data_IF_335464613775
#
_entry.id   IF_335464613775
#
_cell.length_a   1.000
_cell.length_b   1.000
_cell.length_c   1.000
_cell.angle_alpha   90.00
_cell.angle_beta   90.00
_cell.angle_gamma   90.00
#
_symmetry.space_group_name_H-M   'P 1'
#
loop_
_entity.id
_entity.type
_entity.pdbx_description
1 polymer ?
#
# COMPACT_ATOMS: atom_id res chain seq x y z
N UNK A 1 -17.20 -0.70 -17.03
CA UNK A 1 -16.29 -1.19 -15.99
C UNK A 1 -16.23 -0.52 -14.50
N UNK A 2 -15.75 0.86 -14.80
CA UNK A 2 -15.46 1.65 -13.96
C UNK A 2 -16.59 3.09 -13.77
N UNK A 3 -16.69 3.39 -12.13
CA UNK A 3 -17.59 4.94 -12.18
C UNK A 3 -17.02 5.84 -12.52
N UNK A 4 -16.01 6.10 -12.61
CA UNK A 4 -15.13 7.12 -12.41
C UNK A 4 -15.46 8.34 -13.91
N UNK A 5 -15.74 9.31 -13.81
CA UNK A 5 -16.32 10.45 -14.28
C UNK A 5 -15.40 10.62 -15.80
N UNK A 6 -15.95 10.71 -16.88
CA UNK A 6 -15.67 10.54 -18.26
C UNK A 6 -14.56 11.63 -18.60
N UNK A 7 -15.84 12.61 -18.07
CA UNK A 7 -14.55 14.02 -18.08
C UNK A 7 -13.30 14.39 -17.30
N UNK A 8 -13.08 13.42 -16.36
CA UNK A 8 -11.88 13.66 -15.23
C UNK A 8 -10.89 12.66 -16.55
N UNK A 9 -9.80 13.34 -16.47
CA UNK A 9 -8.43 12.10 -16.39
C UNK A 9 -7.83 12.14 -15.24
N UNK A 10 -7.65 10.80 -15.03
CA UNK A 10 -7.63 10.22 -13.64
C UNK A 10 -5.95 9.18 -14.25
N UNK A 11 -4.92 9.98 -13.37
CA UNK A 11 -3.87 9.47 -13.49
C UNK A 11 -3.03 9.28 -12.06
N UNK A 12 -3.95 9.38 -11.05
CA UNK A 12 -4.19 9.30 -9.77
C UNK A 12 -4.31 7.97 -8.88
N UNK A 13 -4.48 6.79 -9.62
CA UNK A 13 -4.73 5.62 -8.92
C UNK A 13 -4.08 5.09 -7.75
N UNK A 14 -2.92 5.08 -7.53
CA UNK A 14 -2.08 5.03 -6.23
C UNK A 14 -2.89 5.31 -5.28
N UNK A 15 -3.55 6.47 -5.21
CA UNK A 15 -3.95 7.16 -4.01
C UNK A 15 -5.02 6.54 -3.12
N UNK A 16 -5.93 6.24 -3.83
CA UNK A 16 -7.23 5.60 -3.08
C UNK A 16 -7.92 4.09 -4.03
N UNK A 17 -7.43 3.94 -5.03
CA UNK A 17 -7.63 3.46 -6.06
C UNK A 17 -9.39 3.43 -7.04
N UNK A 18 -9.62 2.87 -7.45
CA UNK A 18 -11.63 2.72 -7.83
C UNK A 18 -11.26 1.42 -7.82
N UNK A 19 -12.64 1.39 -7.77
CA UNK A 19 -13.58 0.18 -7.20
C UNK A 19 -14.23 -0.19 -8.89
N UNK A 20 -14.40 -1.51 -9.27
CA UNK A 20 -14.87 -2.16 -10.78
C UNK A 20 -16.19 -2.07 -10.61
N UNK A 21 -17.39 -1.87 -11.08
CA UNK A 21 -18.92 -1.63 -10.72
C UNK A 21 -19.58 -3.16 -10.16
N UNK A 22 -18.71 -4.30 -11.09
CA UNK A 22 -19.37 -5.40 -10.66
C UNK A 22 -18.95 -6.06 -8.97
N UNK A 23 -17.64 -5.40 -8.61
CA UNK A 23 -17.09 -5.59 -7.11
C UNK A 23 -18.20 -4.53 -6.56
N UNK A 24 -18.01 -3.01 -6.78
CA UNK A 24 -19.29 -2.54 -5.94
C UNK A 24 -20.58 -2.86 -5.93
N UNK A 25 -21.25 -3.87 -6.73
CA UNK A 25 -22.84 -4.50 -6.78
C UNK A 25 -22.28 -5.80 -5.94
N UNK A 26 -21.04 -6.55 -5.50
CA UNK A 26 -20.72 -7.73 -5.04
C UNK A 26 -20.60 -7.07 -3.47
N UNK A 27 -20.00 -5.93 -3.16
CA UNK A 27 -20.55 -4.98 -1.91
C UNK A 27 -21.82 -4.94 -1.44
N UNK A 28 -22.61 -3.99 -2.09
CA UNK A 28 -23.85 -4.01 -1.76
C UNK A 28 -24.96 -5.14 -1.51
N UNK A 29 -24.43 -6.06 -2.31
CA UNK A 29 -24.80 -7.31 -2.19
C UNK A 29 -25.22 -8.03 -1.12
N UNK A 30 -23.36 -7.99 -0.10
CA UNK A 30 -23.21 -8.09 1.08
C UNK A 30 -23.84 -6.76 1.90
N UNK A 31 -24.02 -6.38 1.80
CA UNK A 31 -25.29 -4.75 2.88
C UNK A 31 -26.15 -5.08 2.61
N UNK A 32 -27.07 -5.79 1.87
CA UNK A 32 -27.93 -6.02 1.79
C UNK A 32 -28.29 -7.35 2.35
N UNK A 33 -27.79 -8.54 2.42
CA UNK A 33 -27.99 -9.39 3.44
C UNK A 33 -27.52 -9.49 4.66
N UNK A 34 -26.75 -8.53 4.82
CA UNK A 34 -26.65 -7.96 6.48
C UNK A 34 -27.49 -7.32 7.18
N UNK A 35 -28.12 -6.51 6.54
CA UNK A 35 -29.27 -5.64 6.99
C UNK A 35 -30.31 -6.55 6.63
N UNK A 36 -31.28 -7.41 6.22
CA UNK A 36 -31.87 -8.32 5.81
C UNK A 36 -32.05 -9.11 7.52
N UNK A 37 -31.10 -9.51 8.08
CA UNK A 37 -31.49 -9.92 9.21
C UNK A 37 -29.96 -9.94 9.72
N UNK A 38 -29.53 -9.42 10.93
CA UNK A 38 -28.20 -8.54 11.02
C UNK A 38 -27.60 -9.58 12.51
N UNK A 39 -28.26 -10.26 13.63
CA UNK A 39 -28.11 -11.18 13.95
C UNK A 39 -28.05 -12.83 13.28
N UNK A 40 -28.85 -13.10 11.76
CA UNK A 40 -28.46 -14.07 11.62
C UNK A 40 -26.84 -14.25 10.74
N UNK A 41 -26.84 -13.32 9.94
CA UNK A 41 -25.89 -12.52 9.37
C UNK A 41 -24.13 -12.67 9.62
N UNK A 42 -24.34 -11.99 11.23
CA UNK A 42 -23.15 -11.79 11.80
C UNK A 42 -23.06 -13.62 12.85
N UNK A 43 -24.19 -13.78 13.03
CA UNK A 43 -23.81 -15.64 13.52
C UNK A 43 -23.43 -17.09 12.67
N UNK A 44 -24.23 -16.75 11.47
CA UNK A 44 -23.94 -18.01 10.66
C UNK A 44 -23.03 -17.52 8.88
N UNK A 45 -23.53 -16.22 8.95
CA UNK A 45 -23.20 -15.88 7.55
C UNK A 45 -21.35 -15.26 7.64
N UNK A 46 -21.04 -14.86 8.41
CA UNK A 46 -20.00 -13.88 8.34
C UNK A 46 -18.57 -14.33 8.50
N UNK A 47 -18.69 -14.97 9.27
CA UNK A 47 -17.16 -16.07 9.54
C UNK A 47 -16.98 -17.15 8.43
N UNK A 48 -18.17 -17.78 7.85
CA UNK A 48 -17.47 -18.40 6.72
C UNK A 48 -17.25 -18.26 5.89
N UNK A 49 -17.64 -16.40 5.48
CA UNK A 49 -17.44 -15.38 4.32
C UNK A 49 -16.45 -15.08 4.09
N UNK A 50 -15.77 -14.66 5.55
CA UNK A 50 -14.36 -14.04 5.58
C UNK A 50 -13.58 -15.19 5.91
N UNK A 51 -13.79 -16.18 5.80
CA UNK A 51 -12.39 -17.26 5.42
C UNK A 51 -12.57 -17.54 4.06
N UNK A 52 -13.49 -18.32 3.46
CA UNK A 52 -13.18 -17.66 1.94
C UNK A 52 -12.73 -16.74 1.55
N UNK A 53 -12.66 -15.70 1.98
CA UNK A 53 -11.90 -14.52 1.83
C UNK A 53 -10.69 -14.37 1.73
N UNK A 54 -10.56 -14.81 2.62
CA UNK A 54 -9.24 -14.84 3.47
C UNK A 54 -8.41 -15.94 2.52
N UNK A 55 -8.89 -16.99 2.53
CA UNK A 55 -8.17 -18.14 1.32
C UNK A 55 -7.69 -17.54 0.20
N UNK A 56 -8.34 -16.92 -0.29
CA UNK A 56 -8.42 -16.34 -1.74
C UNK A 56 -7.23 -14.91 -1.78
N UNK A 57 -7.63 -14.43 -0.77
CA UNK A 57 -6.28 -13.35 -0.04
C UNK A 57 -4.88 -13.88 -0.29
N UNK A 58 -4.88 -15.35 0.42
CA UNK A 58 -3.77 -16.08 0.72
C UNK A 58 -2.81 -16.37 -0.39
N UNK A 59 -3.99 -17.39 -1.39
CA UNK A 59 -3.70 -17.94 -2.84
C UNK A 59 -2.85 -16.69 -3.04
N UNK A 60 -3.38 -15.74 -3.36
CA UNK A 60 -3.32 -14.62 -4.21
C UNK A 60 -1.74 -13.79 -3.96
N UNK A 61 -1.56 -13.60 -2.84
CA UNK A 61 -0.42 -13.19 -2.35
C UNK A 61 0.71 -14.09 -1.73
N UNK A 62 0.36 -15.52 -1.56
CA UNK A 62 1.27 -16.09 -1.29
C UNK A 62 1.89 -16.02 0.12
N UNK A 63 0.39 -16.19 0.91
CA UNK A 63 0.90 -16.14 2.37
C UNK A 63 0.35 -17.35 3.06
N UNK A 64 0.59 -17.59 4.67
CA UNK A 64 -0.05 -18.63 4.87
C UNK A 64 -1.27 -17.63 5.69
N UNK A 65 -3.13 -18.63 5.87
CA UNK A 65 -3.78 -18.20 6.56
C UNK A 65 -4.07 -17.77 7.72
N UNK A 66 -3.54 -18.65 8.78
CA UNK A 66 -3.46 -18.73 10.02
C UNK A 66 -2.57 -17.62 10.13
N UNK A 67 -1.51 -16.94 9.52
CA UNK A 67 -1.11 -15.90 9.58
C UNK A 67 -1.56 -14.84 9.42
N UNK A 68 -2.67 -14.42 8.43
CA UNK A 68 -3.03 -13.44 7.93
C UNK A 68 -4.50 -13.08 8.24
N UNK A 69 -4.35 -11.63 8.51
CA UNK A 69 -6.19 -11.29 8.97
C UNK A 69 -6.23 -10.17 8.46
N UNK A 70 -7.69 -9.97 8.18
CA UNK A 70 -7.79 -8.16 7.59
C UNK A 70 -7.91 -7.41 8.60
N UNK A 71 -7.21 -6.02 7.91
CA UNK A 71 -7.05 -4.80 8.57
C UNK A 71 -8.14 -3.59 7.48
N UNK A 72 -8.58 -2.46 8.03
CA UNK A 72 -8.84 -1.25 7.46
C UNK A 72 -8.25 -0.93 6.40
N UNK A 73 -6.82 -1.18 6.78
CA UNK A 73 -5.70 -0.38 5.69
C UNK A 73 -4.48 -0.48 5.75
N UNK A 74 -3.74 -0.57 5.28
CA UNK A 74 -2.42 -0.58 5.54
C UNK A 74 -1.25 -0.20 6.94
N UNK A 75 -1.86 1.23 6.68
CA UNK A 75 -2.16 2.60 7.98
C UNK A 75 -2.46 1.79 9.55
N UNK A 76 -3.54 1.15 9.36
CA UNK A 76 -3.97 0.78 10.88
C UNK A 76 -3.00 -0.73 10.98
N UNK A 77 -2.41 -1.48 10.05
CA UNK A 77 -1.70 -2.43 9.96
C UNK A 77 0.00 -2.06 10.51
N UNK A 78 0.30 -0.83 10.24
CA UNK A 78 1.68 -0.40 11.05
C UNK A 78 1.37 0.09 12.43
N UNK A 79 0.32 0.49 12.59
CA UNK A 79 -0.18 1.00 13.92
C UNK A 79 -0.34 -0.65 14.63
N UNK A 80 -0.97 -1.80 13.93
CA UNK A 80 -0.99 -2.71 14.83
C UNK A 80 0.19 -3.11 15.33
N UNK A 81 1.52 -3.16 14.10
CA UNK A 81 2.80 -3.44 14.70
C UNK A 81 3.42 -2.98 15.98
N UNK A 82 3.55 -1.64 15.44
CA UNK A 82 4.23 -0.32 16.36
C UNK A 82 3.43 -0.44 17.88
N UNK A 83 2.50 -0.83 17.94
CA UNK A 83 1.89 -0.66 19.54
C UNK A 83 1.98 -2.17 20.02
N UNK A 84 2.59 -3.23 19.53
CA UNK A 84 2.54 -4.72 19.86
C UNK A 84 4.23 -5.05 19.86
N UNK A 85 5.38 -3.71 18.94
CA UNK A 85 6.67 -4.24 19.51
C UNK A 85 6.94 -3.70 20.89
N UNK A 86 7.39 -4.48 21.51
CA UNK A 86 8.22 -3.50 22.50
C UNK A 86 9.04 -2.51 22.73
N UNK A 87 8.63 -1.63 22.99
CA UNK A 87 9.92 0.02 22.88
C UNK A 87 9.87 0.50 24.09
N UNK A 88 11.12 0.99 24.53
CA UNK A 88 11.49 1.57 25.69
C UNK A 88 12.15 2.75 25.22
N UNK A 89 12.86 3.64 26.61
CA UNK A 89 13.85 4.48 26.37
C UNK A 89 15.08 3.82 25.88
N UNK A 90 15.70 4.82 24.78
CA UNK A 90 16.81 4.71 23.87
C UNK A 90 16.98 3.21 22.54
N UNK A 91 15.77 2.51 22.56
CA UNK A 91 15.00 1.68 21.38
C UNK A 91 15.20 2.92 20.21
N UNK A 92 15.32 1.97 18.38
CA UNK A 92 14.95 2.61 17.76
C UNK A 92 14.21 2.11 16.79
N UNK A 93 13.44 2.95 15.89
CA UNK A 93 12.63 2.53 14.87
C UNK A 93 13.67 2.91 13.79
N UNK A 94 14.25 2.68 13.07
CA UNK A 94 14.76 2.81 10.99
C UNK A 94 13.43 2.47 10.42
N UNK A 95 13.79 3.70 10.01
CA UNK A 95 12.81 3.80 8.46
C UNK A 95 13.20 4.70 7.33
N UNK A 96 12.65 4.63 6.01
CA UNK A 96 13.16 5.38 4.94
C UNK A 96 12.78 7.03 4.98
N UNK A 97 13.36 8.00 4.00
CA UNK A 97 12.81 8.87 3.96
C UNK A 97 11.94 8.94 2.28
N UNK A 98 11.64 7.68 2.24
CA UNK A 98 10.83 7.51 1.38
C UNK A 98 9.29 7.35 1.86
N UNK A 99 9.82 6.98 2.99
CA UNK A 99 8.18 6.52 3.74
C UNK A 99 7.07 7.10 3.35
N UNK A 100 5.86 6.46 3.52
CA UNK A 100 5.04 7.37 3.60
C UNK A 100 4.70 7.96 4.58
N UNK A 101 3.81 9.66 4.65
CA UNK A 101 4.13 10.36 5.61
C UNK A 101 3.16 9.75 6.54
N UNK A 102 2.29 9.06 6.62
CA UNK A 102 1.41 8.84 7.87
C UNK A 102 1.44 8.08 8.38
N UNK A 103 3.03 6.88 7.62
CA UNK A 103 3.75 5.72 8.52
C UNK A 103 4.47 6.27 9.30
N UNK A 104 5.13 7.27 8.80
CA UNK A 104 6.38 8.02 9.44
C UNK A 104 6.07 8.92 10.54
N UNK A 105 4.72 9.22 10.18
CA UNK A 105 4.03 10.18 11.70
C UNK A 105 3.43 9.12 12.43
N UNK A 106 3.24 8.10 12.41
CA UNK A 106 3.13 6.53 13.00
C UNK A 106 3.92 6.31 14.34
N UNK A 107 4.98 6.11 13.17
CA UNK A 107 6.47 5.79 13.54
C UNK A 107 7.21 6.67 14.60
N UNK A 108 6.85 7.89 14.14
CA UNK A 108 7.16 9.30 15.30
C UNK A 108 6.19 9.64 16.86
N UNK A 109 5.04 9.13 16.38
CA UNK A 109 4.31 9.32 17.76
C UNK A 109 4.15 8.06 18.41
N UNK A 110 4.61 6.91 18.00
CA UNK A 110 5.09 5.39 19.21
C UNK A 110 6.20 5.64 19.75
N UNK A 111 7.26 6.26 19.09
CA UNK A 111 8.51 6.71 19.89
C UNK A 111 8.89 7.32 20.62
N UNK A 112 7.51 8.71 20.35
CA UNK A 112 7.66 9.81 21.21
C UNK A 112 6.70 8.86 22.72
N UNK A 113 5.76 8.61 22.44
CA UNK A 113 5.24 7.69 23.90
C UNK A 113 5.63 6.64 24.43
N UNK A 114 6.59 5.72 23.97
CA UNK A 114 7.53 4.84 24.17
C UNK A 114 9.26 5.37 24.94
N UNK A 115 9.03 6.69 24.55
CA UNK A 115 10.60 7.23 25.05
C UNK A 115 11.97 6.52 23.43
N UNK A 116 11.47 6.11 22.73
CA UNK A 116 12.29 5.34 21.44
C UNK A 116 12.42 6.27 20.84
N UNK A 117 13.37 6.32 19.53
CA UNK A 117 13.43 7.17 18.56
C UNK A 117 13.04 6.56 17.52
N UNK A 118 13.27 7.50 16.23
CA UNK A 118 13.11 7.10 14.74
C UNK A 118 14.35 7.11 14.28
N UNK A 119 15.07 6.60 13.66
CA UNK A 119 16.17 6.63 12.80
C UNK A 119 15.88 6.85 10.94
N UNK A 120 15.96 8.13 10.91
CA UNK A 120 15.46 8.25 8.86
C UNK A 120 16.30 7.94 7.70
N UNK A 121 16.34 7.18 7.26
CA UNK A 121 17.55 6.36 6.14
C UNK A 121 17.82 7.49 5.12
N UNK A 122 18.58 8.36 4.59
CA UNK A 122 18.27 8.87 3.54
C UNK A 122 18.58 7.95 2.25
N UNK A 123 17.52 7.89 1.51
CA UNK A 123 18.34 7.01 0.02
C UNK A 123 18.06 7.78 -0.99
N UNK A 124 19.01 7.59 -1.99
CA UNK A 124 19.19 8.51 -2.74
C UNK A 124 17.77 8.37 -3.94
N UNK A 125 17.85 9.59 -4.48
CA UNK A 125 16.38 9.20 -5.33
C UNK A 125 17.00 10.38 -7.30
N UNK A 126 17.13 9.34 -8.19
CA UNK A 126 17.28 8.08 -8.43
C UNK A 126 17.90 7.62 -7.39
N UNK A 127 17.76 5.97 -7.22
CA UNK A 127 19.22 5.23 -6.16
C UNK A 127 19.80 4.40 -7.84
N UNK A 128 21.01 4.23 -7.24
CA UNK A 128 22.11 3.95 -8.26
C UNK A 128 22.20 2.56 -8.94
N UNK A 129 21.23 1.43 -7.56
CA UNK A 129 21.64 0.13 -7.52
C UNK A 129 20.99 0.01 -6.27
N UNK A 130 20.07 -1.11 -6.24
CA UNK A 130 19.27 -1.87 -5.67
C UNK A 130 20.16 -2.21 -4.22
N UNK A 131 21.71 -2.76 -4.09
CA UNK A 131 22.69 -2.83 -3.49
C UNK A 131 22.97 -1.40 -2.26
N UNK A 132 22.92 -0.19 -3.03
CA UNK A 132 23.03 0.78 -2.19
C UNK A 132 21.85 1.25 -1.37
N UNK A 133 20.60 0.78 -1.89
CA UNK A 133 19.56 0.84 -0.85
C UNK A 133 19.59 -0.22 0.51
N UNK A 134 20.19 -1.05 0.17
CA UNK A 134 20.22 -2.55 1.16
C UNK A 134 21.35 -1.80 1.93
N UNK A 135 22.16 -1.06 1.22
CA UNK A 135 23.75 -0.82 2.39
C UNK A 135 23.26 0.30 3.05
N UNK A 136 22.44 1.56 2.74
CA UNK A 136 22.31 2.30 3.54
C UNK A 136 21.10 2.29 4.88
N UNK A 137 19.88 0.86 4.45
CA UNK A 137 19.36 0.62 5.79
C UNK A 137 19.94 -0.39 6.45
N UNK A 138 20.97 -1.13 6.43
CA UNK A 138 21.62 -1.93 6.75
C UNK A 138 22.49 -1.45 7.66
N UNK A 139 23.40 -0.23 7.49
CA UNK A 139 24.57 0.68 8.21
C UNK A 139 24.15 1.08 8.74
N UNK A 140 22.40 1.64 9.10
CA UNK A 140 21.55 2.74 9.80
C UNK A 140 21.20 1.40 11.29
N UNK A 141 21.11 0.08 11.11
CA UNK A 141 20.82 -0.31 12.29
C UNK A 141 21.75 -1.06 12.92
N UNK A 142 21.28 -1.09 14.62
CA UNK A 142 22.48 -1.19 15.82
C UNK A 142 21.62 -1.45 16.74
N UNK A 143 22.29 -1.92 18.43
CA UNK A 143 21.97 -3.06 18.93
C UNK A 143 21.02 -2.43 19.39
N UNK A 144 20.17 -1.01 19.68
CA UNK A 144 19.26 -0.25 19.82
C UNK A 144 17.95 -0.97 18.94
N UNK A 145 18.29 -0.99 17.60
CA UNK A 145 17.29 -1.26 16.73
C UNK A 145 16.34 -2.22 17.17
N UNK A 146 14.60 -2.31 17.29
CA UNK A 146 14.17 -2.96 17.51
C UNK A 146 12.44 -3.42 16.58
N UNK A 147 12.87 -2.18 15.58
CA UNK A 147 12.07 -2.34 14.38
C UNK A 147 12.67 -1.69 13.06
N UNK A 148 12.77 -1.94 11.65
CA UNK A 148 12.61 -1.63 10.35
C UNK A 148 11.24 -1.38 9.66
N UNK A 149 11.03 -0.60 9.25
CA UNK A 149 9.88 -0.33 8.72
C UNK A 149 10.13 0.29 7.16
N UNK A 150 10.16 -0.43 6.05
CA UNK A 150 10.38 -0.25 4.63
C UNK A 150 9.31 -0.57 3.46
N UNK A 151 8.73 0.46 3.20
CA UNK A 151 8.09 0.22 1.46
C UNK A 151 8.79 -0.25 0.88
N UNK A 152 7.54 -1.72 0.26
CA UNK A 152 7.95 -2.13 -0.89
C UNK A 152 7.39 -1.37 -2.23
N UNK A 153 6.84 -1.06 -2.15
CA UNK A 153 6.70 0.31 -3.44
C UNK A 153 6.66 1.87 -2.38
N UNK A 154 7.39 2.74 -2.92
CA UNK A 154 7.46 3.76 -2.13
C UNK A 154 6.76 4.96 -2.51
N UNK A 155 5.77 5.24 -1.74
CA UNK A 155 4.51 6.51 -2.26
C UNK A 155 4.56 7.52 -3.15
N UNK A 156 5.60 8.42 -2.69
CA UNK A 156 6.46 9.58 -3.27
C UNK A 156 6.77 9.38 -4.76
N UNK A 157 7.89 8.70 -4.30
CA UNK A 157 8.75 8.09 -5.51
C UNK A 157 8.40 7.35 -6.42
N UNK A 158 8.09 6.59 -5.98
CA UNK A 158 6.92 4.98 -6.64
C UNK A 158 8.02 4.47 -7.39
N UNK A 159 9.22 3.52 -6.07
CA UNK A 159 9.89 2.71 -6.55
C UNK A 159 9.62 1.92 -6.14
N UNK A 160 10.22 0.48 -6.83
CA UNK A 160 10.31 -0.98 -6.03
C UNK A 160 11.18 -1.11 -5.15
N UNK A 161 10.96 -1.47 -3.72
CA UNK A 161 12.37 -1.39 -3.18
C UNK A 161 12.78 -3.09 -2.93
N UNK A 162 13.96 -3.14 -3.05
CA UNK A 162 14.73 -4.84 -3.43
C UNK A 162 14.34 -5.39 -1.45
N UNK A 163 13.01 -5.51 -1.40
CA UNK A 163 12.33 -5.79 0.10
C UNK A 163 12.91 -7.70 0.15
N UNK A 164 13.34 -8.09 -0.93
CA UNK A 164 13.88 -9.77 -0.28
C UNK A 164 15.32 -9.29 -0.10
N UNK A 165 15.93 -9.01 -0.29
CA UNK A 165 17.56 -8.77 0.13
C UNK A 165 17.61 -8.08 1.33
N UNK A 166 16.74 -6.92 1.64
CA UNK A 166 16.98 -6.49 3.43
C UNK A 166 16.47 -7.14 4.23
N UNK A 167 15.30 -8.00 3.84
CA UNK A 167 14.96 -8.91 4.88
C UNK A 167 16.09 -9.47 4.45
N UNK A 168 16.41 -10.57 4.07
CA UNK A 168 17.78 -11.52 4.11
C UNK A 168 18.53 -10.68 4.90
N UNK A 169 19.19 -9.52 4.83
CA UNK A 169 20.28 -8.76 5.44
C UNK A 169 19.82 -8.68 6.89
N UNK A 170 18.61 -8.65 6.97
CA UNK A 170 18.23 -8.25 8.64
C UNK A 170 17.54 -9.13 9.99
N UNK A 171 16.50 -9.90 9.02
CA UNK A 171 16.15 -11.06 9.51
C UNK A 171 16.73 -12.25 9.81
N UNK A 172 16.93 -12.93 11.44
CA UNK A 172 15.39 -12.43 12.09
C UNK A 172 15.99 -11.99 13.34
N UNK A 173 17.81 -11.31 13.11
CA UNK A 173 18.08 -10.61 14.35
C UNK A 173 17.25 -8.88 14.38
N UNK A 174 16.87 -8.92 13.62
CA UNK A 174 16.21 -7.55 13.84
C UNK A 174 14.72 -7.45 13.25
N UNK A 175 13.08 -7.36 13.45
CA UNK A 175 12.22 -7.79 13.23
C UNK A 175 12.20 -6.20 11.45
N UNK A 176 11.09 -6.67 10.88
CA UNK A 176 11.01 -5.79 8.96
C UNK A 176 9.35 -6.09 9.24
N UNK A 177 9.37 -4.70 9.10
CA UNK A 177 7.73 -4.52 8.55
C UNK A 177 7.95 -4.13 7.68
N UNK A 178 7.39 -4.69 6.15
CA UNK A 178 7.23 -4.36 4.73
C UNK A 178 6.01 -3.41 4.74
N UNK A 179 5.86 -2.49 4.74
CA UNK A 179 5.16 -1.76 3.87
C UNK A 179 4.41 -2.04 2.37
N UNK A 180 3.37 -2.61 2.31
CA UNK A 180 2.83 -3.21 1.04
C UNK A 180 2.14 -2.73 0.14
N UNK A 181 1.77 -1.65 1.06
CA UNK A 181 0.73 -0.70 0.86
C UNK A 181 0.21 -0.36 -1.05
N UNK A 182 1.08 -0.66 -1.71
CA UNK A 182 0.75 -0.26 -3.19
C UNK A 182 1.53 -1.59 -4.06
N UNK A 183 1.78 -2.78 -3.66
CA UNK A 183 2.25 -3.90 -4.02
C UNK A 183 0.85 -5.01 -4.35
N UNK A 184 -0.02 -5.40 -3.33
CA UNK A 184 -1.21 -6.75 -3.63
C UNK A 184 -1.67 -5.80 -5.48
N UNK A 185 -1.62 -6.82 -6.44
CA UNK A 185 -1.96 -6.38 -7.67
C UNK A 185 -0.97 -5.78 -8.39
N UNK A 186 -0.11 -4.76 -8.02
CA UNK A 186 0.85 -4.14 -8.49
C UNK A 186 2.00 -5.19 -8.97
N UNK A 187 2.69 -5.76 -7.96
CA UNK A 187 3.38 -6.54 -8.31
C UNK A 187 3.20 -8.18 -8.11
N UNK A 188 3.91 -9.24 -8.05
CA UNK A 188 4.01 -10.76 -7.80
C UNK A 188 3.96 -11.13 -6.47
N UNK A 189 3.27 -11.84 -5.41
CA UNK A 189 3.70 -11.56 -4.07
C UNK A 189 4.21 -12.67 -3.71
N UNK A 190 4.90 -13.14 -3.03
CA UNK A 190 4.76 -14.59 -2.12
C UNK A 190 5.18 -14.02 -0.79
N UNK A 191 4.13 -13.68 0.22
CA UNK A 191 4.76 -12.88 1.04
C UNK A 191 5.25 -14.16 2.20
N UNK A 192 4.50 -14.92 2.38
CA UNK A 192 5.11 -15.63 3.21
C UNK A 192 6.46 -16.70 3.44
N UNK A 193 6.89 -16.51 1.67
CA UNK A 193 8.07 -16.89 1.65
C UNK A 193 9.01 -15.70 1.28
N UNK A 194 8.85 -14.59 1.68
CA UNK A 194 9.75 -13.55 2.21
C UNK A 194 10.22 -13.61 3.47
N UNK A 195 9.73 -14.25 4.55
CA UNK A 195 10.57 -14.30 5.82
C UNK A 195 10.59 -12.57 6.43
N UNK A 196 10.08 -12.03 5.98
CA UNK A 196 9.63 -10.49 6.84
C UNK A 196 8.52 -10.68 8.16
N UNK A 197 9.30 -10.27 9.18
CA UNK A 197 8.32 -10.40 10.63
C UNK A 197 7.03 -9.90 10.65
N UNK A 198 6.76 -8.81 10.04
CA UNK A 198 5.49 -8.05 9.43
C UNK A 198 5.44 -8.16 7.92
N UNK A 199 4.09 -7.98 7.27
CA UNK A 199 3.86 -7.64 5.84
C UNK A 199 2.57 -7.18 6.01
N UNK A 200 1.77 -5.55 5.60
CA UNK A 200 0.75 -4.98 5.56
C UNK A 200 0.49 -4.76 3.91
N UNK A 201 -0.57 -4.56 3.15
CA UNK A 201 -0.84 -4.30 2.16
C UNK A 201 -2.23 -4.41 1.60
N UNK A 202 -2.56 -3.01 0.84
CA UNK A 202 -3.80 -2.60 0.61
C UNK A 202 -4.29 -2.86 -0.33
N UNK A 203 -5.71 -3.66 -0.25
CA UNK A 203 -6.43 -4.30 -0.93
C UNK A 203 -7.32 -3.57 -2.40
N UNK A 204 -7.50 -2.12 -1.53
CA UNK A 204 -8.57 -0.89 -2.65
C UNK A 204 -7.68 -0.47 -3.39
N UNK A 205 -6.44 -0.54 -3.39
CA UNK A 205 -5.64 0.01 -4.44
C UNK A 205 -5.21 -0.33 -5.90
N UNK A 206 -4.71 -1.36 -5.80
CA UNK A 206 -4.50 -2.06 -7.07
C UNK A 206 -5.45 -3.44 -7.50
N UNK A 207 -5.39 -4.07 -6.27
CA UNK A 207 -6.36 -5.23 -6.43
C UNK A 207 -7.81 -4.74 -6.69
N UNK A 208 -8.57 -3.14 -6.76
CA UNK A 208 -9.68 -2.55 -6.70
C UNK A 208 -10.79 -3.11 -5.59
N UNK A 209 -10.41 -3.99 -4.80
CA UNK A 209 -11.36 -4.24 -3.84
C UNK A 209 -12.07 -2.49 -3.13
N UNK A 210 -13.14 -2.83 -2.69
CA UNK A 210 -13.61 -1.19 -1.99
C UNK A 210 -12.70 -0.70 -0.95
N UNK A 211 -12.51 0.65 -0.96
CA UNK A 211 -12.16 0.94 0.08
C UNK A 211 -12.72 0.03 1.66
N UNK A 212 -11.45 0.55 2.52
CA UNK A 212 -11.83 -0.75 4.30
C UNK A 212 -11.52 -2.33 3.98
N UNK A 213 -11.00 -2.67 2.74
CA UNK A 213 -10.48 -3.79 2.50
C UNK A 213 -8.35 -3.65 2.95
N UNK A 214 -7.93 -4.36 3.27
CA UNK A 214 -6.55 -4.58 3.75
C UNK A 214 -5.61 -5.70 4.38
N UNK A 215 -4.85 -6.24 4.32
CA UNK A 215 -4.47 -7.25 5.17
C UNK A 215 -3.15 -7.00 6.21
N UNK A 216 -2.97 -7.41 7.06
CA UNK A 216 -1.73 -7.92 7.88
C UNK A 216 -0.85 -9.61 8.01
N UNK A 217 -0.35 -9.66 7.49
CA UNK A 217 0.60 -10.95 7.82
C UNK A 217 1.78 -11.05 9.39
N UNK A 218 1.60 -11.85 9.73
CA UNK A 218 2.66 -11.95 11.11
C UNK A 218 3.21 -13.38 10.86
N UNK A 219 4.75 -12.95 11.27
CA UNK A 219 5.30 -14.16 11.01
C UNK A 219 5.38 -15.40 12.14
N UNK A 220 4.97 -16.31 12.05
CA UNK A 220 5.07 -16.86 13.52
C UNK A 220 5.48 -17.11 14.64
N UNK A 221 6.87 -15.99 14.62
CA UNK A 221 7.61 -16.20 16.04
C UNK A 221 7.00 -15.13 16.61
N UNK A 222 6.10 -13.98 15.85
CA UNK A 222 5.57 -12.66 16.30
C UNK A 222 3.89 -12.80 16.79
N UNK A 223 3.36 -14.52 16.83
CA UNK A 223 2.15 -14.86 16.24
C UNK A 223 1.38 -14.37 18.00
N UNK A 224 2.08 -14.41 19.44
CA UNK A 224 1.82 -14.45 20.54
C UNK A 224 1.84 -13.05 20.99
N UNK A 225 2.91 -11.99 20.44
CA UNK A 225 2.96 -11.15 20.95
C UNK A 225 2.26 -9.70 19.84
N UNK A 226 1.62 -10.00 18.88
CA UNK A 226 1.07 -9.07 18.26
C UNK A 226 -0.44 -9.27 18.84
N UNK A 227 -0.86 -7.89 18.72
CA UNK A 227 -2.45 -7.47 19.79
C UNK A 227 -3.15 -6.47 18.76
N UNK A 228 -4.62 -6.60 18.31
CA UNK A 228 -5.10 -5.08 17.48
C UNK A 228 -5.21 -3.98 18.76
N UNK A 229 -5.22 -3.85 17.77
CA UNK A 229 -5.58 -2.00 18.65
C UNK A 229 -6.88 -1.92 19.10
N UNK A 230 -7.68 -2.54 18.59
CA UNK A 230 -9.17 -2.22 19.66
C UNK A 230 -9.48 -3.68 20.27
N UNK A 231 -9.16 -3.81 21.61
CA UNK A 231 -9.34 -4.59 22.58
C UNK A 231 -10.95 -5.04 22.44
N UNK A 232 -11.61 -6.72 22.14
CA UNK A 232 -12.52 -6.43 22.28
C UNK A 232 -13.07 -8.09 23.08
N UNK A 233 -14.22 -8.55 22.89
CA UNK A 233 -14.90 -10.05 23.13
C UNK A 233 -13.83 -10.80 23.31
N UNK A 234 -13.12 -10.61 22.54
CA UNK A 234 -12.00 -12.32 22.64
C UNK A 234 -10.64 -11.70 23.29
N UNK A 235 -10.79 -11.19 23.46
CA UNK A 235 -9.54 -11.06 24.69
C UNK A 235 -9.20 -11.33 25.85
N UNK A 236 -8.30 -12.43 26.23
CA UNK A 236 -7.89 -13.32 27.40
C UNK A 236 -8.89 -14.37 27.07
N UNK A 237 -9.42 -14.97 25.84
CA UNK A 237 -9.89 -15.97 25.76
C UNK A 237 -9.13 -16.89 25.34
N UNK A 238 -8.60 -18.12 25.49
CA UNK A 238 -8.19 -19.06 24.61
C UNK A 238 -8.69 -19.63 23.67
N UNK A 239 -8.27 -19.54 22.38
CA UNK A 239 -9.34 -19.94 21.26
C UNK A 239 -8.94 -21.43 21.42
N UNK A 240 -10.32 -22.75 21.89
CA UNK A 240 -10.49 -23.90 21.35
C UNK A 240 -9.17 -24.57 20.22
N UNK A 241 -10.43 -23.94 19.25
CA UNK A 241 -10.17 -24.29 17.80
C UNK A 241 -10.01 -23.49 16.17
N UNK A 242 -9.83 -21.83 16.74
CA UNK A 242 -9.33 -21.10 16.28
C UNK A 242 -7.72 -20.78 16.06
N UNK A 243 -7.44 -20.18 15.42
CA UNK A 243 -5.75 -19.00 15.30
C UNK A 243 -6.12 -18.32 16.38
N UNK A 244 -5.26 -18.06 16.96
CA UNK A 244 -4.88 -17.07 18.06
C UNK A 244 -5.41 -15.48 16.96
N UNK A 245 -4.75 -15.13 15.67
CA UNK A 245 -4.51 -14.17 15.47
C UNK A 245 -6.31 -13.93 14.90
N UNK A 246 -6.88 -14.88 13.98
CA UNK A 246 -8.28 -15.06 13.58
C UNK A 246 -8.89 -14.76 14.82
N UNK A 247 -8.64 -15.41 16.16
CA UNK A 247 -9.59 -15.13 16.88
C UNK A 247 -9.53 -13.97 17.88
N UNK A 248 -8.47 -12.87 17.89
CA UNK A 248 -8.08 -11.11 17.96
C UNK A 248 -8.60 -10.53 17.22
N UNK A 249 -8.79 -10.69 15.61
CA UNK A 249 -8.52 -9.77 14.38
C UNK A 249 -10.02 -10.52 13.57
N UNK A 250 -10.64 -11.56 13.82
CA UNK A 250 -12.17 -11.22 13.11
C UNK A 250 -12.89 -10.76 13.53
N UNK A 251 -13.45 -10.70 14.86
CA UNK A 251 -14.58 -9.54 15.61
C UNK A 251 -13.57 -8.34 16.27
N UNK A 252 -13.34 -7.25 15.78
CA UNK A 252 -12.79 -6.03 16.95
C UNK A 252 -13.57 -5.24 17.41
N UNK A 253 -15.35 -4.97 16.42
CA UNK A 253 -16.31 -4.46 17.48
C UNK A 253 -17.49 -4.78 15.95
N UNK A 254 -18.41 -4.10 16.16
CA UNK A 254 -19.95 -4.29 15.13
C UNK A 254 -19.15 -3.39 13.94
N UNK A 255 -19.13 -3.45 12.77
CA UNK A 255 -18.65 -2.94 11.64
C UNK A 255 -19.28 -3.23 10.25
N UNK A 256 -19.32 -2.75 9.24
CA UNK A 256 -19.41 -3.23 7.79
C UNK A 256 -18.18 -3.98 7.04
N UNK A 257 -18.50 -5.46 7.33
CA UNK A 257 -17.53 -5.97 6.94
C UNK A 257 -17.35 -6.11 5.43
N UNK A 258 -18.18 -5.38 4.50
CA UNK A 258 -18.25 -5.72 3.23
C UNK A 258 -17.40 -5.86 2.20
N UNK A 259 -16.23 -4.90 2.43
CA UNK A 259 -15.08 -4.52 1.89
C UNK A 259 -14.17 -5.80 2.20
N UNK A 260 -14.00 -5.97 2.79
CA UNK A 260 -13.24 -7.77 3.25
C UNK A 260 -13.77 -8.73 2.17
N UNK A 261 -15.46 -8.52 2.57
CA UNK A 261 -15.98 -10.12 1.63
C UNK A 261 -15.90 -9.50 0.73
N UNK A 262 -16.02 -8.75 -0.29
CA UNK A 262 -16.02 -8.38 -1.52
C UNK A 262 -14.74 -8.85 -2.64
N UNK A 263 -14.04 -8.95 -1.22
CA UNK A 263 -11.95 -9.52 -2.30
C UNK A 263 -11.86 -10.39 -2.75
N UNK A 264 -12.53 -11.64 -2.98
CA UNK A 264 -12.48 -12.29 -3.70
C UNK A 264 -13.00 -12.32 -5.56
N UNK A 265 -14.46 -11.06 -5.45
CA UNK A 265 -14.84 -10.81 -6.70
C UNK A 265 -13.78 -9.83 -7.17
N UNK A 266 -13.23 -8.83 -6.64
CA UNK A 266 -12.07 -7.92 -7.01
C UNK A 266 -11.00 -8.20 -7.82
N UNK A 267 -10.81 -10.11 -7.00
CA UNK A 267 -9.18 -10.40 -7.58
C UNK A 267 -9.55 -11.37 -8.97
N UNK A 268 -11.16 -11.83 -8.85
CA UNK A 268 -11.43 -12.31 -9.67
C UNK A 268 -11.75 -10.99 -10.92
N UNK A 269 -12.33 -10.18 -10.77
CA UNK A 269 -12.66 -9.04 -11.49
C UNK A 269 -11.78 -8.58 -12.33
N UNK A 270 -10.59 -8.37 -11.80
CA UNK A 270 -9.27 -7.74 -12.23
C UNK A 270 -8.50 -8.85 -12.68
N UNK A 271 -8.01 -10.08 -12.39
CA UNK A 271 -7.92 -11.53 -13.29
C UNK A 271 -8.86 -11.34 -14.74
N UNK A 272 -9.81 -11.41 -14.71
CA UNK A 272 -10.35 -10.99 -16.25
C UNK A 272 -10.09 -10.18 -16.91
N UNK A 273 -9.97 -8.39 -16.37
CA UNK A 273 -9.58 -7.81 -17.00
C UNK A 273 -8.36 -7.87 -18.18
N UNK A 274 -7.67 -8.60 -18.02
CA UNK A 274 -6.91 -8.67 -19.33
C UNK A 274 -6.75 -10.73 -19.61
N UNK A 275 -6.42 -10.87 -20.99
CA UNK A 275 -6.73 -12.30 -21.32
C UNK A 275 -5.60 -13.49 -20.99
N UNK A 276 -4.34 -12.63 -20.37
CA UNK A 276 -3.60 -13.18 -19.49
C UNK A 276 -3.31 -12.72 -17.90
N UNK A 277 -4.83 -13.30 -17.30
CA UNK A 277 -4.80 -12.70 -16.04
C UNK A 277 -3.76 -11.59 -15.68
N UNK A 278 -3.62 -11.96 -13.89
CA UNK A 278 -2.70 -11.16 -13.35
C UNK A 278 -1.82 -10.47 -13.87
N UNK A 279 -0.97 -11.30 -14.48
CA UNK A 279 0.30 -11.11 -15.29
C UNK A 279 -0.05 -9.85 -16.50
N UNK A 280 -0.94 -10.61 -17.10
CA UNK A 280 -1.36 -9.03 -18.45
C UNK A 280 -1.34 -7.72 -17.68
N UNK A 281 -2.45 -8.04 -16.44
CA UNK A 281 -2.82 -6.63 -15.86
C UNK A 281 -1.46 -5.92 -15.48
N UNK A 282 -0.78 -6.65 -14.64
CA UNK A 282 0.76 -5.87 -14.26
C UNK A 282 1.55 -5.47 -15.18
N UNK A 283 1.97 -6.41 -16.11
CA UNK A 283 2.18 -5.88 -17.22
C UNK A 283 2.11 -4.94 -18.14
N UNK A 284 0.66 -4.87 -18.45
CA UNK A 284 -0.19 -3.70 -18.98
C UNK A 284 0.21 -2.60 -18.91
N UNK A 285 -0.13 -2.16 -17.16
CA UNK A 285 -0.05 -0.99 -16.38
C UNK A 285 1.21 -0.47 -16.11
N UNK A 286 2.21 -1.36 -16.08
CA UNK A 286 3.86 -0.99 -16.27
C UNK A 286 4.59 -0.70 -17.51
N UNK A 287 3.74 -1.09 -18.72
CA UNK A 287 4.15 -0.72 -19.72
C UNK A 287 3.13 0.28 -19.95
N UNK A 288 2.17 0.95 -20.04
CA UNK A 288 1.35 2.13 -19.85
C UNK A 288 2.04 3.36 -19.26
N UNK A 289 2.88 3.23 -18.09
CA UNK A 289 3.14 4.15 -16.61
C UNK A 289 4.45 4.20 -17.49
N UNK A 290 5.68 3.35 -18.15
CA UNK A 290 6.65 3.89 -18.60
C UNK A 290 6.97 4.36 -19.65
N UNK A 291 5.60 4.18 -20.58
CA UNK A 291 5.04 5.31 -21.76
C UNK A 291 4.84 6.65 -21.20
N UNK A 292 4.09 6.62 -20.78
CA UNK A 292 3.30 7.90 -20.00
C UNK A 292 4.53 8.54 -19.28
N UNK A 293 5.09 7.99 -18.76
CA UNK A 293 7.04 8.85 -18.48
C UNK A 293 7.29 9.46 -19.22
N UNK A 294 7.68 8.03 -20.25
CA UNK A 294 8.40 8.74 -21.25
C UNK A 294 7.95 10.23 -22.24
N UNK A 295 6.71 9.90 -22.24
CA UNK A 295 5.80 11.32 -23.09
C UNK A 295 5.91 12.92 -22.00
N UNK A 296 5.96 12.44 -21.00
CA UNK A 296 6.19 13.34 -20.46
C UNK A 296 7.47 14.20 -20.10
N UNK A 297 8.23 13.32 -20.37
CA UNK A 297 9.88 13.76 -19.85
C UNK A 297 10.61 14.07 -21.24
N UNK A 298 9.93 13.82 -22.73
CA UNK A 298 10.42 13.95 -22.89
C UNK A 298 9.68 15.37 -24.00
N UNK A 299 8.44 15.49 -24.10
CA UNK A 299 7.68 16.93 -23.72
C UNK A 299 8.14 17.64 -23.36
N UNK A 300 8.55 17.80 -22.12
CA UNK A 300 9.37 18.68 -20.82
C UNK A 300 10.43 18.97 -21.20
N UNK A 301 11.41 18.27 -21.63
CA UNK A 301 12.47 18.13 -21.07
C UNK A 301 13.17 18.06 -20.24
N UNK A 302 12.67 16.58 -19.13
CA UNK A 302 13.15 16.30 -18.49
C UNK A 302 13.62 15.14 -18.34
N UNK A 303 14.28 14.92 -17.13
CA UNK A 303 15.06 13.50 -16.65
C UNK A 303 14.32 12.69 -16.20
N UNK A 304 13.94 11.81 -17.12
CA UNK A 304 13.15 10.74 -16.55
C UNK A 304 13.26 10.07 -15.37
N UNK A 305 14.50 9.94 -14.36
CA UNK A 305 14.99 9.50 -13.15
C UNK A 305 14.71 8.38 -12.97
N UNK A 306 14.30 7.63 -12.08
CA UNK A 306 14.47 6.53 -12.02
C UNK A 306 14.41 4.89 -13.07
N UNK A 307 15.58 4.14 -13.26
CA UNK A 307 15.45 3.19 -14.44
C UNK A 307 13.82 2.08 -14.16
N UNK A 308 13.72 1.72 -15.34
CA UNK A 308 12.50 1.15 -15.11
C UNK A 308 12.72 -0.07 -14.70
N UNK A 309 13.76 -0.68 -14.21
CA UNK A 309 13.61 -1.54 -13.23
C UNK A 309 12.90 -1.43 -11.75
N UNK A 310 12.59 -0.29 -11.53
CA UNK A 310 12.30 0.65 -10.08
C UNK A 310 11.01 0.74 -10.44
N UNK A 311 10.12 0.53 -11.48
CA UNK A 311 8.65 0.68 -11.98
C UNK A 311 8.43 -0.54 -11.67
N UNK A 312 6.70 -0.21 -11.29
CA UNK A 312 5.76 -1.04 -10.89
C UNK A 312 4.82 -0.16 -11.93
N UNK A 313 3.56 -0.35 -11.71
CA UNK A 313 2.33 0.71 -12.00
C UNK A 313 2.19 2.03 -12.10
N UNK A 314 3.34 2.56 -10.75
CA UNK A 314 3.36 4.13 -10.93
C UNK A 314 4.84 4.70 -11.45
N UNK A 315 5.21 5.93 -11.70
CA UNK A 315 6.24 6.25 -11.98
C UNK A 315 6.41 7.96 -11.30
N UNK A 316 7.48 8.11 -10.82
CA UNK A 316 7.49 9.79 -10.21
C UNK A 316 8.76 10.37 -11.45
N UNK A 317 8.64 12.19 -11.93
CA UNK A 317 9.00 12.98 -12.24
C UNK A 317 9.23 14.21 -11.99
N UNK A 318 11.05 13.96 -11.98
CA UNK A 318 11.03 15.53 -11.00
C UNK A 318 10.72 16.61 -11.37
N UNK A 319 9.60 17.41 -11.25
CA UNK A 319 9.68 18.75 -11.84
C UNK A 319 10.56 20.24 -11.96
N UNK A 320 10.35 21.22 -12.22
CA UNK A 320 11.09 22.25 -12.28
C UNK A 320 10.82 23.18 -11.04
N UNK A 321 11.40 24.13 -10.46
CA UNK A 321 11.02 24.59 -9.24
C UNK A 321 11.42 23.96 -8.04
N UNK A 322 10.93 24.90 -7.07
CA UNK A 322 11.05 24.61 -5.96
C UNK A 322 9.46 24.29 -5.64
N UNK A 323 9.19 23.54 -4.44
CA UNK A 323 7.92 23.21 -3.28
C UNK A 323 7.62 23.45 -2.79
N UNK A 324 6.04 23.81 -2.71
CA UNK A 324 5.86 24.95 -1.64
C UNK A 324 6.17 24.32 -0.41
N UNK A 325 6.57 24.58 0.69
CA UNK A 325 6.89 24.51 1.94
C UNK A 325 6.00 24.49 3.20
N UNK A 326 5.50 22.91 3.84
CA UNK A 326 5.15 22.61 5.07
C UNK A 326 3.26 22.40 4.02
N UNK A 327 3.73 22.00 2.95
CA UNK A 327 2.57 21.20 2.48
C UNK A 327 2.98 20.00 1.76
N UNK A 328 2.12 18.63 1.95
CA UNK A 328 2.48 17.07 1.21
C UNK A 328 1.56 17.63 -0.37
N UNK A 329 0.95 18.26 -1.07
CA UNK A 329 0.64 18.10 -2.34
C UNK A 329 0.71 19.71 -2.42
N UNK A 330 1.51 19.50 -3.77
CA UNK A 330 1.97 21.31 -4.41
C UNK A 330 0.49 21.80 -4.73
N UNK A 331 0.61 23.00 -4.54
CA UNK A 331 -0.60 23.75 -5.64
C UNK A 331 -0.99 23.17 -6.88
N UNK A 332 0.44 22.80 -7.15
CA UNK A 332 -0.15 22.13 -9.04
C UNK A 332 -1.12 21.71 -9.46
N UNK A 333 -1.28 20.37 -8.52
CA UNK A 333 -1.94 19.14 -8.08
C UNK A 333 -3.96 20.34 -8.35
N UNK A 334 -3.79 21.04 -7.49
CA UNK A 334 -4.81 21.61 -7.45
C UNK A 334 -5.54 22.53 -8.58
N UNK A 335 -3.98 23.32 -9.30
CA UNK A 335 -4.70 23.74 -10.78
C UNK A 335 -5.30 22.62 -11.67
N UNK A 336 -4.35 21.28 -12.04
CA UNK A 336 -4.00 20.31 -12.75
C UNK A 336 -5.84 19.84 -12.77
N UNK A 337 -6.25 19.51 -11.50
CA UNK A 337 -7.28 19.27 -11.36
C UNK A 337 -8.73 20.38 -11.48
N UNK A 338 -9.04 21.57 -11.25
CA UNK A 338 -9.25 22.54 -11.83
C UNK A 338 -9.53 23.23 -13.06
N UNK A 339 -8.26 23.36 -13.65
CA UNK A 339 -8.43 23.90 -14.56
C UNK A 339 -8.80 23.30 -16.04
N UNK A 340 -7.61 21.92 -15.99
CA UNK A 340 -7.77 20.95 -16.77
C UNK A 340 -8.71 19.65 -16.71
N UNK A 341 -9.14 19.01 -15.58
CA UNK A 341 -10.07 17.83 -15.25
C UNK A 341 -9.18 16.81 -15.12
N UNK A 342 -7.84 17.12 -14.61
CA UNK A 342 -6.79 16.00 -13.81
C UNK A 342 -6.38 15.66 -12.99
N UNK A 343 -6.87 14.60 -12.49
CA UNK A 343 -6.42 14.10 -11.16
C UNK A 343 -4.95 13.47 -11.00
N UNK A 344 -4.20 14.15 -10.69
CA UNK A 344 -2.64 13.65 -10.83
C UNK A 344 -1.73 14.50 -9.48
N UNK A 345 -1.39 13.51 -8.82
CA UNK A 345 -0.76 14.60 -8.06
C UNK A 345 0.87 14.72 -8.04
N UNK A 346 0.85 16.02 -7.18
CA UNK A 346 2.27 16.76 -7.49
C UNK A 346 3.13 17.01 -5.80
N UNK A 347 3.66 15.89 -4.78
CA UNK A 347 4.38 15.76 -4.20
C UNK A 347 5.47 16.54 -3.54
N UNK A 348 5.27 16.94 -2.51
CA UNK A 348 6.13 18.04 -1.88
C UNK A 348 7.53 16.70 -1.41
N UNK A 349 8.91 16.87 -1.85
CA UNK A 349 9.66 15.85 -1.49
C UNK A 349 11.22 16.18 -1.24
N UNK A 350 11.56 16.43 0.07
CA UNK A 350 12.71 16.79 -0.09
C UNK A 350 13.47 17.74 -0.62
N UNK A 351 12.69 19.30 -0.60
CA UNK A 351 12.63 20.29 -1.81
C UNK A 351 12.55 19.99 -3.02
N UNK A 352 12.33 18.60 -3.68
CA UNK A 352 11.21 18.84 -4.92
C UNK A 352 10.40 18.44 -5.18
N UNK A 353 9.97 19.25 -6.44
CA UNK A 353 8.41 18.74 -6.88
C UNK A 353 8.70 17.20 -7.70
N UNK A 354 7.56 16.60 -6.85
CA UNK A 354 7.40 14.94 -7.33
C UNK A 354 6.13 14.31 -8.14
N UNK A 355 6.22 14.85 -9.74
CA UNK A 355 4.50 14.28 -10.20
C UNK A 355 5.00 12.76 -10.22
N UNK A 356 3.53 12.35 -9.43
CA UNK A 356 3.51 10.63 -9.46
C UNK A 356 2.37 10.33 -10.45
N UNK A 357 2.84 9.42 -11.66
CA UNK A 357 2.00 9.11 -12.85
C UNK A 357 1.90 7.87 -11.91
N UNK A 358 0.60 7.49 -12.19
CA UNK A 358 -0.46 5.66 -12.04
C UNK A 358 -0.51 5.43 -13.53
N UNK A 359 -0.80 4.16 -13.86
CA UNK A 359 -1.15 3.85 -14.70
C UNK A 359 -2.70 2.60 -14.15
N UNK A 360 -3.63 2.13 -14.73
CA UNK A 360 -4.35 1.22 -14.44
C UNK A 360 -5.49 0.89 -16.04
N UNK A 361 -6.01 0.07 -15.83
CA UNK A 361 -6.64 -0.58 -16.63
C UNK A 361 -7.85 0.15 -17.85
N UNK A 362 -8.29 1.47 -17.41
CA UNK A 362 -8.89 2.13 -17.82
C UNK A 362 -8.30 3.16 -18.42
N UNK A 363 -6.71 3.75 -18.13
CA UNK A 363 -5.79 5.04 -18.77
C UNK A 363 -5.54 4.24 -20.00
N UNK A 364 -5.04 5.37 -20.66
CA UNK A 364 -4.59 5.30 -22.14
C UNK A 364 -3.35 6.43 -22.47
N UNK A 365 -2.99 6.22 -23.29
CA UNK A 365 -1.34 7.48 -23.88
C UNK A 365 -1.73 8.54 -24.16
N UNK A 366 -3.18 8.72 -24.61
CA UNK A 366 -4.04 10.17 -24.71
C UNK A 366 -3.91 10.70 -23.14
N UNK A 367 -4.36 10.19 -21.89
CA UNK A 367 -4.27 10.82 -20.72
C UNK A 367 -3.13 11.32 -20.81
N UNK A 368 -1.86 10.56 -20.71
CA UNK A 368 -0.56 11.43 -20.54
C UNK A 368 -0.09 12.36 -21.69
N UNK A 369 -0.78 12.65 -23.13
CA UNK A 369 -0.72 13.77 -23.54
C UNK A 369 -1.06 15.02 -23.06
N UNK A 370 -2.73 14.81 -22.82
CA UNK A 370 -3.70 15.78 -22.29
C UNK A 370 -2.71 16.33 -21.12
N UNK A 371 -2.23 15.38 -19.80
CA UNK A 371 -1.33 16.02 -19.29
C UNK A 371 -0.03 16.76 -19.55
N UNK A 372 0.25 16.55 -20.36
CA UNK A 372 1.63 17.25 -21.13
C UNK A 372 0.84 18.37 -21.51
N UNK A 373 0.20 18.78 -22.30
CA UNK A 373 -0.87 19.88 -22.76
C UNK A 373 -1.22 20.83 -21.17
N UNK A 374 -1.42 20.63 -20.25
CA UNK A 374 -1.92 20.90 -19.15
C UNK A 374 -0.34 21.64 -18.16
N UNK A 375 0.55 20.67 -18.08
CA UNK A 375 1.79 20.92 -17.66
C UNK A 375 2.41 21.87 -18.39
N UNK A 376 2.23 21.88 -19.81
CA UNK A 376 3.00 23.26 -20.38
C UNK A 376 2.04 24.72 -19.90
N UNK A 377 0.92 25.01 -19.88
CA UNK A 377 0.17 26.00 -19.43
C UNK A 377 0.15 26.12 -18.39
N UNK A 378 0.72 25.24 -16.93
CA UNK A 378 0.50 25.65 -15.62
C UNK A 378 2.01 26.12 -15.44
N UNK A 379 3.25 25.84 -16.29
CA UNK A 379 4.40 25.49 -15.83
C UNK A 379 5.19 26.94 -16.32
N UNK A 380 4.50 27.42 -17.16
CA UNK A 380 4.71 28.39 -18.70
C UNK A 380 4.73 30.12 -17.44
#
# INVERSE_FOLDING_TARGET
MWLLDPDVTHLNHGAYGATPIRVLEDQNDWRRRMEANPVRFFDEEYYPALVEARRRLCEFVGAEEENTVFVTNATSGVNIVLSSVPLGPGDEIVITDHEYETCRNAAHAWAARTGARVVEVPIPFPPTSPKVVVEQIVSAVGANTRLVIVDHVTSPTALVFPVEAIVAALEPEVPVLIDGAHAPGMLPLRVGALGASFYVGNLHKWVCAPKGAAFLHVADRHVDTIQPLVVSRAWGVEAATAPRLHTLFDWTATEDPSARLAVPVALDTMSNAHPDGWDGVRSANRTLVIEGRRIVTEALGLDPGAGEAWIGSMASVVLPGEPEQGVLLDELTVRLRHNHAIEVPVYAWRGRRLLRLSAQRYNRLDDYRRLVDALIDELD
#
